data_IF_561160725470
#
_entry.id   IF_561160725470
#
_cell.length_a   1.000
_cell.length_b   1.000
_cell.length_c   1.000
_cell.angle_alpha   90.00
_cell.angle_beta   90.00
_cell.angle_gamma   90.00
#
_symmetry.space_group_name_H-M   'P 1'
#
loop_
_entity.id
_entity.type
_entity.pdbx_description
1 polymer ?
#
# COMPACT_ATOMS: atom_id res chain seq x y z
N UNK A 1 25.18 11.82 -13.26
CA UNK A 1 23.89 10.84 -12.74
C UNK A 1 24.30 9.62 -13.11
N UNK A 2 24.76 8.50 -12.22
CA UNK A 2 24.75 7.54 -11.87
C UNK A 2 23.97 6.34 -12.66
N UNK A 3 24.13 6.28 -13.97
CA UNK A 3 23.01 5.06 -14.52
C UNK A 3 22.86 3.64 -13.67
N UNK A 4 21.57 2.98 -13.58
CA UNK A 4 21.12 2.03 -12.46
C UNK A 4 20.30 1.20 -13.65
N UNK A 5 20.77 -0.15 -14.16
CA UNK A 5 20.28 -0.89 -14.56
C UNK A 5 18.82 -1.52 -13.87
N UNK A 6 17.92 -1.51 -13.82
CA UNK A 6 16.84 -2.78 -13.05
C UNK A 6 15.82 -3.52 -14.19
N UNK A 7 15.78 -4.78 -13.98
CA UNK A 7 14.94 -5.63 -14.45
C UNK A 7 13.43 -5.64 -13.80
N UNK A 8 12.89 -5.65 -15.14
CA UNK A 8 11.40 -4.79 -14.58
C UNK A 8 10.61 -6.05 -15.38
N UNK A 9 9.66 -6.49 -15.24
CA UNK A 9 8.50 -7.30 -15.88
C UNK A 9 8.12 -6.47 -17.10
N UNK A 10 7.56 -7.39 -17.98
CA UNK A 10 6.65 -6.71 -18.83
C UNK A 10 5.43 -6.00 -18.56
N UNK A 11 4.45 -6.37 -17.74
CA UNK A 11 3.44 -6.11 -17.21
C UNK A 11 3.87 -4.61 -16.91
N UNK A 12 5.09 -4.19 -15.83
CA UNK A 12 5.68 -2.98 -15.49
C UNK A 12 6.01 -2.26 -16.50
N UNK A 13 6.67 -2.53 -17.70
CA UNK A 13 7.32 -1.79 -18.82
C UNK A 13 5.77 -1.19 -19.74
N UNK A 14 4.75 -1.83 -19.68
CA UNK A 14 4.04 -1.73 -20.12
C UNK A 14 2.76 -0.44 -19.57
N UNK A 15 2.88 -0.59 -18.47
CA UNK A 15 1.93 0.02 -17.65
C UNK A 15 2.89 2.15 -17.67
N UNK A 16 4.33 1.56 -17.28
CA UNK A 16 5.11 2.66 -17.25
C UNK A 16 4.91 3.50 -19.14
N UNK A 17 5.26 2.74 -20.01
CA UNK A 17 4.49 3.16 -21.15
C UNK A 17 3.05 3.89 -21.40
N UNK A 18 2.35 3.30 -20.92
CA UNK A 18 0.96 3.96 -20.70
C UNK A 18 0.48 5.37 -19.72
N UNK A 19 1.67 5.99 -18.90
CA UNK A 19 1.72 6.55 -17.72
C UNK A 19 2.68 7.91 -18.59
N UNK A 20 3.20 7.66 -19.66
CA UNK A 20 3.88 8.42 -20.34
C UNK A 20 2.80 9.86 -20.76
N UNK A 21 3.16 11.40 -20.78
CA UNK A 21 2.48 11.67 -21.10
C UNK A 21 2.47 12.54 -22.51
N UNK A 22 3.44 12.10 -23.04
CA UNK A 22 4.51 11.91 -24.32
C UNK A 22 5.27 10.95 -24.87
N UNK A 23 5.55 11.08 -26.08
CA UNK A 23 6.43 9.52 -25.96
C UNK A 23 8.14 10.21 -26.41
N UNK A 24 8.17 11.29 -25.97
CA UNK A 24 9.85 11.66 -25.63
C UNK A 24 9.85 12.30 -24.74
N UNK A 25 9.29 11.19 -23.18
CA UNK A 25 9.25 11.68 -22.25
C UNK A 25 9.86 10.30 -21.19
N UNK A 26 10.92 10.50 -20.37
CA UNK A 26 12.42 9.87 -20.05
C UNK A 26 11.10 8.74 -18.86
N UNK A 27 11.63 6.88 -18.97
CA UNK A 27 10.83 6.48 -18.18
C UNK A 27 11.24 6.79 -16.23
N UNK A 28 12.65 7.31 -16.37
CA UNK A 28 13.34 7.46 -15.08
C UNK A 28 12.34 8.74 -14.57
N UNK A 29 12.18 10.21 -15.48
CA UNK A 29 11.21 11.19 -14.94
C UNK A 29 9.52 10.60 -14.41
N UNK A 30 8.96 9.82 -15.58
CA UNK A 30 8.26 9.12 -15.24
C UNK A 30 7.90 8.03 -13.63
N UNK A 31 8.88 7.45 -14.05
CA UNK A 31 9.17 7.08 -12.14
C UNK A 31 9.38 7.76 -11.18
N UNK A 32 10.12 9.02 -11.56
CA UNK A 32 10.39 9.57 -10.00
C UNK A 32 9.00 10.16 -9.83
N UNK A 33 8.68 11.17 -10.95
CA UNK A 33 7.25 11.36 -11.26
C UNK A 33 6.08 11.12 -9.95
N UNK A 34 5.83 9.83 -9.99
CA UNK A 34 4.84 8.58 -9.66
C UNK A 34 5.18 7.68 -8.75
N UNK A 35 6.13 7.02 -8.21
CA UNK A 35 6.99 6.58 -7.47
C UNK A 35 7.90 7.25 -6.60
N UNK A 36 7.74 8.87 -6.61
CA UNK A 36 8.95 9.16 -5.50
C UNK A 36 9.03 9.00 -4.33
N UNK A 37 10.00 8.41 -3.80
CA UNK A 37 10.95 7.87 -2.38
C UNK A 37 9.51 7.64 -1.74
N UNK A 38 9.11 6.27 -0.93
CA UNK A 38 8.27 5.82 -0.07
C UNK A 38 7.80 6.72 0.18
N UNK A 39 6.45 6.44 -0.09
CA UNK A 39 5.19 7.22 0.36
C UNK A 39 5.35 7.48 2.28
N UNK A 40 5.29 8.47 2.94
CA UNK A 40 5.24 8.81 4.28
C UNK A 40 3.88 7.95 4.96
N UNK A 41 4.45 7.14 5.75
CA UNK A 41 2.75 5.90 6.45
C UNK A 41 1.61 6.87 6.37
N UNK A 42 1.98 8.35 6.76
CA UNK A 42 1.17 9.22 7.20
C UNK A 42 0.26 9.18 5.99
N UNK A 43 0.96 9.23 5.00
CA UNK A 43 -0.15 9.68 3.27
C UNK A 43 -0.80 8.66 2.77
N UNK A 44 -0.06 7.16 3.29
CA UNK A 44 -0.82 5.67 3.27
C UNK A 44 -1.60 5.80 4.17
N UNK A 45 -1.71 6.22 4.91
CA UNK A 45 -3.12 6.40 6.22
C UNK A 45 -4.13 7.18 6.37
N UNK A 46 -3.69 8.24 5.60
CA UNK A 46 -4.74 9.52 4.79
C UNK A 46 -5.38 9.09 3.69
N UNK A 47 -4.88 8.17 3.10
CA UNK A 47 -5.73 7.54 1.95
C UNK A 47 -6.31 6.47 2.14
N UNK A 48 -6.24 5.52 3.15
CA UNK A 48 -7.29 4.76 3.71
C UNK A 48 -8.16 5.27 4.44
N UNK A 49 -8.08 6.54 4.44
CA UNK A 49 -9.21 7.29 5.55
C UNK A 49 -9.04 6.57 6.77
N UNK A 50 -10.49 7.70 7.98
CA UNK A 50 -10.46 7.32 9.44
C UNK A 50 -11.10 6.11 9.79
N UNK A 51 -10.71 4.63 9.71
CA UNK A 51 -11.30 3.49 9.83
C UNK A 51 -11.81 3.37 11.41
N UNK A 52 -11.20 4.27 12.28
CA UNK A 52 -11.90 3.91 13.49
C UNK A 52 -13.24 3.14 13.86
N UNK A 53 -14.18 2.92 13.05
CA UNK A 53 -15.57 2.35 13.30
C UNK A 53 -15.10 0.70 12.95
N UNK A 54 -14.17 0.61 11.64
CA UNK A 54 -13.54 -0.63 11.51
C UNK A 54 -13.00 -1.19 12.76
N UNK A 55 -11.64 -0.83 13.17
CA UNK A 55 -10.98 -1.12 14.09
C UNK A 55 -11.54 -1.06 15.60
N UNK A 56 -12.93 -0.36 15.96
CA UNK A 56 -13.47 -0.29 16.88
C UNK A 56 -14.32 -1.43 16.99
N UNK A 57 -15.03 -2.44 15.53
CA UNK A 57 -15.89 -3.30 15.58
C UNK A 57 -14.95 -4.66 15.49
N UNK A 58 -13.80 -4.58 15.40
CA UNK A 58 -12.68 -5.64 14.83
C UNK A 58 -12.24 -5.93 16.56
N UNK A 59 -12.17 -4.73 17.22
CA UNK A 59 -11.59 -5.14 18.73
C UNK A 59 -12.84 -5.54 19.59
N UNK A 60 -14.12 -4.90 19.19
CA UNK A 60 -15.48 -5.81 19.86
C UNK A 60 -15.24 -7.16 19.84
N UNK A 61 -15.34 -7.10 18.19
CA UNK A 61 -15.54 -9.10 17.93
C UNK A 61 -14.18 -9.81 18.59
N UNK A 62 -12.76 -9.50 18.81
CA UNK A 62 -11.51 -9.62 18.93
C UNK A 62 -11.78 -10.27 21.01
N UNK A 63 -12.48 -9.24 21.11
CA UNK A 63 -12.80 -9.01 22.84
C UNK A 63 -13.81 -10.45 23.20
N UNK A 64 -14.98 -10.23 21.94
CA UNK A 64 -15.92 -11.25 22.55
C UNK A 64 -15.62 -12.96 22.58
N UNK A 65 -14.73 -13.03 21.16
CA UNK A 65 -14.50 -14.13 20.64
C UNK A 65 -12.67 -15.21 22.23
N UNK A 66 -12.00 -13.72 22.37
CA UNK A 66 -10.88 -14.39 23.43
C UNK A 66 -11.91 -14.44 25.19
N UNK A 67 -13.28 -13.93 25.31
CA UNK A 67 -14.08 -14.22 26.36
C UNK A 67 -14.85 -15.44 26.33
N UNK A 68 -15.01 -15.68 24.89
CA UNK A 68 -15.94 -16.76 24.76
C UNK A 68 -15.19 -18.02 24.87
N UNK A 69 -13.89 -17.80 24.74
CA UNK A 69 -12.74 -19.16 25.07
C UNK A 69 -12.35 -19.23 26.25
N UNK A 70 -12.32 -18.24 26.90
CA UNK A 70 -12.02 -18.50 28.59
C UNK A 70 -13.18 -19.11 29.20
N UNK A 71 -14.44 -18.87 28.69
CA UNK A 71 -15.69 -19.98 29.43
C UNK A 71 -15.93 -21.07 29.14
N UNK A 72 -14.85 -21.51 28.20
CA UNK A 72 -14.90 -23.19 27.60
C UNK A 72 -13.84 -23.97 28.85
N UNK A 73 -13.38 -22.80 29.78
CA UNK A 73 -12.51 -23.29 30.60
C UNK A 73 -13.22 -23.70 31.77
N UNK A 74 -14.30 -24.96 32.00
CA UNK A 74 -14.62 -25.54 33.04
C UNK A 74 -13.60 -27.03 33.49
N UNK A 75 -12.92 -26.82 34.93
CA UNK A 75 -12.24 -27.66 35.80
C UNK A 75 -13.63 -28.40 36.05
#
# INVERSE_FOLDING_TARGET
MTTRTIPISDEAYNLLKGLKKTDMESFSDVIIRNYSGKRKLSDVLNEIGNCNDLADSIEKVSKEMRREKMREVKF
#
